data_IF_300994571456
#
_entry.id   IF_300994571456
#
_cell.length_a   1.000
_cell.length_b   1.000
_cell.length_c   1.000
_cell.angle_alpha   90.00
_cell.angle_beta   90.00
_cell.angle_gamma   90.00
#
_symmetry.space_group_name_H-M   'P 1'
#
loop_
_entity.id
_entity.type
_entity.pdbx_description
1 polymer ?
#
# COMPACT_ATOMS: atom_id res chain seq x y z
N UNK A 1 7.38 -1.97 6.77
CA UNK A 1 7.03 -1.84 7.93
C UNK A 1 7.97 -2.94 8.47
N UNK A 2 8.08 -2.48 9.68
CA UNK A 2 8.72 -3.55 11.00
C UNK A 2 7.78 -3.17 12.24
N UNK A 3 7.70 -4.40 13.05
CA UNK A 3 6.96 -4.65 13.95
C UNK A 3 7.37 -5.34 14.85
N UNK A 4 7.16 -5.11 15.98
CA UNK A 4 7.18 -6.11 17.28
C UNK A 4 6.05 -7.14 17.78
N UNK A 5 5.78 -7.96 18.24
CA UNK A 5 4.71 -8.94 18.92
C UNK A 5 5.28 -9.80 20.30
N UNK A 6 4.32 -9.85 21.13
CA UNK A 6 4.47 -10.84 22.82
C UNK A 6 4.13 -12.05 22.09
N UNK A 7 5.44 -13.01 21.75
CA UNK A 7 5.31 -14.07 21.59
C UNK A 7 4.49 -15.20 22.85
N UNK A 8 4.28 -14.66 23.95
CA UNK A 8 3.73 -15.68 24.78
C UNK A 8 2.37 -15.25 24.56
N UNK A 9 1.77 -14.40 23.83
CA UNK A 9 0.10 -14.08 23.76
C UNK A 9 -0.13 -13.95 22.38
N UNK A 10 0.89 -14.17 21.23
CA UNK A 10 0.35 -14.66 19.86
C UNK A 10 1.97 -15.33 19.11
N UNK A 11 1.49 -16.66 18.65
CA UNK A 11 2.28 -16.89 17.47
C UNK A 11 2.23 -17.12 16.46
N UNK A 12 3.31 -16.75 15.63
CA UNK A 12 3.18 -16.41 14.24
C UNK A 12 3.65 -17.15 13.42
N UNK A 13 2.87 -17.69 12.68
CA UNK A 13 3.70 -19.13 11.44
C UNK A 13 3.73 -17.54 10.22
N UNK A 14 4.62 -18.08 9.19
CA UNK A 14 4.78 -17.51 7.80
C UNK A 14 4.42 -18.89 6.71
N UNK A 15 3.50 -18.55 6.28
CA UNK A 15 3.32 -19.98 5.36
C UNK A 15 3.79 -19.77 3.94
N UNK A 16 3.92 -20.55 3.22
CA UNK A 16 4.65 -20.44 1.73
C UNK A 16 5.35 -19.37 1.53
N UNK A 17 6.90 -19.27 2.68
CA UNK A 17 7.81 -18.44 2.53
C UNK A 17 8.51 -18.27 1.33
N UNK A 18 9.00 -17.18 0.51
CA UNK A 18 9.63 -17.01 -1.02
C UNK A 18 10.91 -17.39 -0.26
N UNK A 19 12.00 -16.87 -1.24
CA UNK A 19 13.22 -17.44 -1.08
C UNK A 19 14.03 -15.20 0.15
N UNK A 20 13.15 -14.84 -0.05
CA UNK A 20 13.51 -13.52 0.79
C UNK A 20 12.75 -13.92 2.02
N UNK A 21 12.46 -14.53 2.24
CA UNK A 21 11.88 -14.97 3.89
C UNK A 21 9.79 -14.91 3.91
N UNK A 22 9.58 -13.60 2.70
CA UNK A 22 8.25 -13.39 2.72
C UNK A 22 7.12 -14.58 2.56
N UNK A 23 6.23 -14.63 3.26
CA UNK A 23 5.12 -15.63 2.67
C UNK A 23 3.82 -15.02 3.60
N UNK A 24 2.65 -16.04 3.38
CA UNK A 24 1.43 -15.24 4.16
C UNK A 24 1.54 -15.53 5.36
N UNK A 25 0.82 -14.29 6.40
CA UNK A 25 1.25 -14.06 8.19
C UNK A 25 -0.32 -14.93 8.25
N UNK A 26 0.32 -16.03 9.13
CA UNK A 26 -1.21 -16.62 10.24
C UNK A 26 -0.51 -16.49 11.93
N UNK A 27 -1.75 -16.59 12.18
CA UNK A 27 -1.82 -15.87 14.11
C UNK A 27 -2.49 -16.78 14.63
N UNK A 28 -2.15 -17.51 15.55
CA UNK A 28 -2.58 -17.99 16.68
C UNK A 28 -2.84 -17.32 17.76
N UNK A 29 -3.53 -16.86 18.28
CA UNK A 29 -3.60 -16.58 20.36
C UNK A 29 -3.57 -17.48 20.75
N UNK A 30 -2.60 -17.32 21.69
CA UNK A 30 -2.68 -18.08 23.06
C UNK A 30 -2.86 -17.46 24.26
N UNK A 31 -3.59 -16.75 24.29
CA UNK A 31 -4.24 -16.20 25.59
C UNK A 31 -5.65 -17.38 25.95
N UNK A 32 -5.53 -18.09 26.64
CA UNK A 32 -7.01 -18.84 27.13
C UNK A 32 -8.31 -18.39 27.42
N UNK A 33 -7.93 -16.98 28.31
CA UNK A 33 -8.80 -16.35 28.49
C UNK A 33 -9.76 -15.36 27.66
N UNK A 34 -9.24 -15.59 26.55
CA UNK A 34 -10.71 -14.97 25.05
C UNK A 34 -11.75 -15.86 24.84
N UNK A 35 -12.56 -14.63 25.02
CA UNK A 35 -14.25 -15.59 24.62
C UNK A 35 -14.09 -15.81 22.99
N UNK A 36 -13.28 -15.06 22.23
CA UNK A 36 -13.32 -16.18 21.04
C UNK A 36 -11.57 -16.05 20.52
N UNK A 37 -11.27 -17.76 20.38
CA UNK A 37 -9.89 -18.05 20.37
C UNK A 37 -9.92 -17.86 18.97
N UNK A 38 -8.63 -17.49 18.41
CA UNK A 38 -8.43 -17.23 16.95
C UNK A 38 -6.86 -18.25 16.78
N UNK A 39 -7.32 -19.20 16.15
CA UNK A 39 -6.60 -20.57 15.76
C UNK A 39 -5.71 -20.29 14.41
N UNK A 40 -4.97 -20.29 14.18
CA UNK A 40 -4.53 -20.51 12.84
C UNK A 40 -5.48 -19.28 11.82
N UNK A 41 -5.64 -18.76 12.33
CA UNK A 41 -6.33 -17.08 11.26
C UNK A 41 -4.99 -16.51 10.63
N UNK A 42 -6.00 -16.75 9.06
CA UNK A 42 -4.58 -16.14 8.07
C UNK A 42 -5.90 -14.64 7.75
N UNK A 43 -4.48 -13.55 7.76
CA UNK A 43 -4.86 -12.08 7.96
C UNK A 43 -4.73 -11.63 6.50
N UNK A 44 -4.42 -12.12 5.76
CA UNK A 44 -4.32 -11.72 4.45
C UNK A 44 -3.06 -10.85 3.48
N UNK A 45 -2.69 -10.74 4.86
CA UNK A 45 -1.14 -10.02 5.01
C UNK A 45 -0.21 -10.83 4.46
N UNK A 46 1.03 -10.41 4.15
CA UNK A 46 2.30 -10.93 3.77
C UNK A 46 3.57 -10.24 4.75
N UNK A 47 4.48 -10.87 5.26
CA UNK A 47 4.97 -10.84 6.27
C UNK A 47 6.55 -11.76 6.28
N UNK A 48 7.15 -11.40 6.95
CA UNK A 48 8.23 -11.98 7.46
C UNK A 48 8.83 -12.00 8.92
N UNK A 49 9.38 -12.99 10.01
CA UNK A 49 9.62 -13.13 11.11
C UNK A 49 11.19 -12.65 10.89
N UNK A 50 11.57 -11.91 12.41
CA UNK A 50 12.85 -11.34 12.12
C UNK A 50 13.58 -12.01 13.11
N UNK A 51 14.71 -13.03 13.28
CA UNK A 51 15.27 -13.08 13.96
C UNK A 51 16.26 -11.95 14.36
N UNK A 52 16.95 -11.13 15.95
CA UNK A 52 17.20 -10.47 16.27
C UNK A 52 18.90 -10.60 15.78
N UNK A 53 19.78 -11.34 15.78
CA UNK A 53 21.18 -11.87 15.16
C UNK A 53 21.15 -11.17 13.95
N UNK A 54 19.48 -12.03 12.66
CA UNK A 54 19.73 -10.87 11.92
C UNK A 54 19.76 -10.12 11.26
N UNK A 55 18.68 -9.33 12.38
CA UNK A 55 18.79 -7.91 12.50
C UNK A 55 19.97 -7.39 13.19
N UNK A 56 20.67 -7.71 13.89
CA UNK A 56 21.73 -6.98 14.28
C UNK A 56 23.16 -7.31 12.86
N UNK A 57 23.01 -8.17 12.35
CA UNK A 57 24.18 -8.55 11.28
C UNK A 57 23.86 -7.33 10.04
N UNK A 58 22.73 -6.86 9.78
CA UNK A 58 21.62 -6.34 8.83
C UNK A 58 22.44 -4.87 9.39
N UNK A 59 22.47 -4.66 10.47
CA UNK A 59 22.52 -2.99 11.08
C UNK A 59 23.55 -2.89 10.98
N UNK A 60 24.84 -3.82 11.34
CA UNK A 60 26.18 -4.01 10.98
C UNK A 60 26.62 -3.26 9.83
N UNK A 61 26.20 -4.14 8.62
CA UNK A 61 26.07 -4.49 7.25
C UNK A 61 25.89 -2.84 6.86
N UNK A 62 24.96 -2.01 7.64
CA UNK A 62 24.58 -0.84 7.24
C UNK A 62 25.03 0.36 7.64
N UNK A 63 26.22 -0.20 8.40
CA UNK A 63 26.66 0.96 9.65
C UNK A 63 25.82 1.53 10.41
N UNK A 64 24.77 0.66 11.15
CA UNK A 64 23.80 1.26 12.11
C UNK A 64 24.09 0.50 13.31
N UNK A 65 23.90 1.59 14.60
CA UNK A 65 24.49 1.43 15.58
C UNK A 65 23.67 1.06 16.22
N UNK A 66 23.37 -0.12 16.73
CA UNK A 66 22.12 -0.51 18.13
C UNK A 66 22.03 0.34 19.27
N UNK A 67 21.18 1.02 19.97
CA UNK A 67 21.26 1.82 21.20
C UNK A 67 20.91 0.89 22.45
N UNK A 68 20.94 -0.54 22.29
CA UNK A 68 20.27 -1.25 23.18
C UNK A 68 19.98 -3.00 22.17
N UNK A 69 19.49 -3.87 23.07
CA UNK A 69 18.91 -4.80 22.83
C UNK A 69 17.87 -4.87 21.81
N UNK A 70 17.98 -5.74 20.64
CA UNK A 70 16.75 -5.83 19.98
C UNK A 70 15.50 -6.74 20.88
N UNK A 71 14.78 -6.35 20.07
CA UNK A 71 13.27 -6.92 20.74
C UNK A 71 13.23 -8.36 19.63
N UNK A 72 13.12 -9.56 20.88
CA UNK A 72 13.06 -10.77 20.40
C UNK A 72 11.91 -11.35 19.54
N UNK A 73 11.26 -10.82 18.81
CA UNK A 73 10.19 -11.08 18.07
C UNK A 73 9.65 -10.01 17.39
N UNK A 74 10.48 -9.66 16.31
CA UNK A 74 10.49 -8.71 15.47
C UNK A 74 10.00 -9.01 13.90
N UNK A 75 8.81 -8.94 13.26
CA UNK A 75 8.16 -8.79 12.08
C UNK A 75 8.48 -7.88 10.82
N UNK A 76 9.07 -8.11 9.67
CA UNK A 76 9.00 -7.02 8.95
C UNK A 76 8.04 -7.81 7.55
N UNK A 77 6.61 -6.29 7.90
CA UNK A 77 5.37 -6.41 6.91
C UNK A 77 5.88 -5.72 5.45
N UNK A 78 5.46 -6.56 4.69
CA UNK A 78 5.20 -6.19 2.86
C UNK A 78 3.89 -5.57 2.68
N UNK A 79 2.80 -5.62 3.05
CA UNK A 79 1.48 -5.42 2.87
C UNK A 79 0.14 -6.66 2.75
N UNK A 80 -0.46 -6.35 1.52
CA UNK A 80 -1.67 -7.85 1.26
C UNK A 80 -1.54 -8.38 0.24
N UNK A 81 -1.29 -10.44 0.20
CA UNK A 81 -1.13 -10.97 -0.83
C UNK A 81 -1.75 -10.36 -2.17
N UNK A 82 -2.70 -9.74 -2.08
CA UNK A 82 -3.47 -9.03 -3.44
C UNK A 82 -3.60 -7.86 -3.70
N UNK A 83 -2.30 -7.75 -3.26
CA UNK A 83 -1.84 -6.36 -3.35
C UNK A 83 0.00 -6.91 -4.33
N UNK A 84 0.27 -7.68 -4.83
CA UNK A 84 1.37 -7.59 -5.73
C UNK A 84 0.99 -7.32 -7.22
N UNK A 85 1.79 -6.68 -7.49
CA UNK A 85 1.48 -6.19 -9.36
C UNK A 85 2.72 -6.92 -10.44
N UNK A 86 2.09 -7.27 -11.31
CA UNK A 86 2.69 -7.85 -12.46
C UNK A 86 4.09 -8.07 -12.52
N UNK A 87 4.68 -6.64 -12.57
CA UNK A 87 6.01 -6.67 -12.27
C UNK A 87 6.90 -7.05 -10.92
N UNK A 88 6.00 -8.22 -10.32
CA UNK A 88 7.00 -8.19 -8.73
C UNK A 88 6.91 -7.02 -8.01
N UNK A 89 6.51 -6.02 -8.08
CA UNK A 89 6.21 -4.85 -7.09
C UNK A 89 5.48 -5.01 -6.15
N UNK A 90 5.12 -4.19 -5.31
CA UNK A 90 3.83 -4.50 -4.17
C UNK A 90 3.43 -2.99 -4.22
N UNK A 91 2.21 -2.76 -4.57
CA UNK A 91 1.35 -1.52 -4.47
C UNK A 91 1.94 -0.12 -3.13
N UNK A 92 2.49 -0.71 -2.28
CA UNK A 92 2.85 -0.06 -0.97
C UNK A 92 4.18 0.70 -1.32
N UNK A 93 5.21 0.23 -2.37
CA UNK A 93 6.09 0.81 -2.85
C UNK A 93 5.89 2.19 -3.71
N UNK A 94 4.66 2.22 -4.39
CA UNK A 94 4.36 3.33 -5.18
C UNK A 94 3.36 4.14 -4.05
N UNK A 95 2.91 3.98 -3.30
CA UNK A 95 2.73 4.73 -1.84
C UNK A 95 3.79 5.26 -1.42
N UNK A 96 4.66 4.54 -1.35
CA UNK A 96 5.80 5.34 -0.02
C UNK A 96 6.88 6.00 -0.86
N UNK A 97 6.86 5.99 -2.81
CA UNK A 97 7.38 6.58 -3.50
C UNK A 97 6.60 8.17 -3.66
N UNK A 98 5.20 7.51 -3.70
CA UNK A 98 4.08 9.28 -3.83
C UNK A 98 4.41 9.90 -2.50
N UNK A 99 4.97 9.40 -1.53
CA UNK A 99 4.98 10.30 -0.13
C UNK A 99 6.31 10.72 0.14
N UNK A 100 7.17 10.11 -0.60
CA UNK A 100 8.50 10.74 -0.26
C UNK A 100 9.14 12.28 -0.28
N UNK A 101 8.16 12.65 -0.62
CA UNK A 101 8.10 14.59 -1.15
C UNK A 101 7.06 15.12 -0.41
N UNK A 102 7.40 15.60 0.72
CA UNK A 102 6.56 16.16 1.63
C UNK A 102 5.45 17.43 0.81
N UNK A 103 6.10 18.16 0.02
CA UNK A 103 5.47 19.21 -0.52
C UNK A 103 4.61 18.96 -1.94
N UNK A 104 4.65 17.68 -2.50
CA UNK A 104 3.90 16.89 -3.37
C UNK A 104 2.77 15.89 -2.38
N UNK A 105 2.98 15.43 -1.42
CA UNK A 105 2.47 14.61 -0.20
C UNK A 105 1.17 15.75 -0.21
N UNK A 106 1.40 16.89 0.08
CA UNK A 106 0.24 17.47 0.86
C UNK A 106 -0.84 17.74 -0.27
N UNK A 107 -0.49 17.66 -1.40
CA UNK A 107 -1.58 18.23 -2.78
C UNK A 107 -2.45 16.66 -2.71
N UNK A 108 -2.19 15.50 -2.61
CA UNK A 108 -2.37 14.28 -2.56
C UNK A 108 -3.40 14.15 -1.40
N UNK A 109 -5.05 13.46 -1.89
CA UNK A 109 -5.58 12.55 -1.13
C UNK A 109 -5.17 11.45 -0.28
N UNK A 110 -4.66 10.49 -0.78
CA UNK A 110 -4.53 8.92 -0.77
C UNK A 110 -4.90 8.08 -1.12
N UNK A 111 -5.89 8.60 -2.25
CA UNK A 111 -6.73 7.82 -3.40
C UNK A 111 -5.52 7.61 -4.59
N UNK A 112 -5.33 6.49 -4.69
CA UNK A 112 -4.36 6.07 -5.99
C UNK A 112 -4.57 4.78 -6.46
N UNK A 113 -4.38 4.77 -7.84
CA UNK A 113 -4.56 3.31 -8.04
C UNK A 113 -3.28 2.95 -9.21
N UNK A 114 -2.67 1.61 -9.17
CA UNK A 114 -1.78 1.50 -10.41
C UNK A 114 -2.76 0.39 -11.05
N UNK A 115 -2.32 0.65 -12.61
CA UNK A 115 -2.67 0.07 -13.73
C UNK A 115 -1.67 -0.87 -14.61
N UNK A 116 -2.01 -1.36 -15.06
CA UNK A 116 -0.94 -2.89 -16.13
C UNK A 116 -2.24 -2.91 -17.33
N UNK A 117 -1.44 -2.53 -18.57
CA UNK A 117 -1.50 -2.71 -20.00
C UNK A 117 -0.45 -3.93 -20.51
N UNK A 118 -0.40 -4.62 -20.27
CA UNK A 118 1.21 -5.52 -20.23
C UNK A 118 1.77 -5.15 -19.61
N UNK A 119 3.21 -4.55 -19.73
CA UNK A 119 4.47 -4.00 -19.67
C UNK A 119 4.24 -2.86 -19.22
N UNK A 120 3.30 -1.79 -19.50
CA UNK A 120 2.89 -0.45 -19.79
C UNK A 120 2.30 -0.41 -17.85
N UNK A 121 3.01 0.69 -17.41
CA UNK A 121 2.97 0.90 -15.80
C UNK A 121 1.51 2.15 -16.05
N UNK A 122 0.40 2.78 -15.63
CA UNK A 122 -0.27 4.00 -15.42
C UNK A 122 -0.69 4.37 -13.46
N UNK A 123 -0.44 5.35 -13.33
CA UNK A 123 -0.39 5.67 -12.27
C UNK A 123 -1.11 6.66 -11.99
N UNK A 124 -2.42 7.02 -11.54
CA UNK A 124 -3.58 7.11 -11.31
C UNK A 124 -3.49 8.07 -9.89
N UNK A 125 -3.92 8.99 -9.52
CA UNK A 125 -3.71 9.26 -8.50
C UNK A 125 -5.17 10.66 -8.05
N UNK A 126 -5.73 11.05 -6.90
CA UNK A 126 -6.06 11.59 -6.61
C UNK A 126 -5.71 13.32 -5.93
N UNK A 127 -5.74 13.91 -6.12
CA UNK A 127 -5.65 15.26 -5.55
C UNK A 127 -6.51 15.98 -4.58
N UNK A 128 -6.10 16.22 -3.33
CA UNK A 128 -6.88 16.89 -2.63
C UNK A 128 -7.04 18.29 -2.73
N UNK A 129 -6.86 18.76 -3.57
CA UNK A 129 -7.29 19.86 -4.05
C UNK A 129 -6.61 20.50 -5.42
N UNK A 130 -6.91 21.72 -5.74
CA UNK A 130 -6.10 22.40 -7.34
C UNK A 130 -4.56 22.74 -7.08
N UNK A 131 -3.90 22.09 -7.43
CA UNK A 131 -2.86 22.88 -7.39
C UNK A 131 -2.36 23.98 -8.48
N UNK A 132 -1.30 24.90 -8.04
CA UNK A 132 -0.91 25.67 -9.00
C UNK A 132 -0.54 25.63 -10.03
N UNK A 133 -0.17 24.33 -11.17
CA UNK A 133 0.65 23.87 -11.81
C UNK A 133 0.26 22.19 -12.22
N UNK A 134 -0.16 21.50 -12.74
CA UNK A 134 -0.42 20.31 -12.81
C UNK A 134 0.76 19.43 -13.21
N UNK A 135 1.62 19.98 -14.53
CA UNK A 135 2.59 19.86 -14.80
C UNK A 135 3.73 20.25 -13.92
N UNK A 136 3.94 20.71 -13.31
CA UNK A 136 5.62 21.18 -12.10
C UNK A 136 5.05 19.76 -11.20
N UNK A 137 4.17 19.93 -10.85
CA UNK A 137 3.29 18.68 -9.66
C UNK A 137 3.88 17.42 -10.11
N UNK A 138 3.46 16.91 -11.48
CA UNK A 138 3.81 15.48 -12.29
C UNK A 138 4.92 15.52 -12.21
N UNK A 139 5.92 16.29 -12.66
CA UNK A 139 7.35 16.20 -12.68
C UNK A 139 8.21 15.92 -11.59
N UNK A 140 7.50 16.83 -10.44
CA UNK A 140 8.33 16.83 -8.99
C UNK A 140 7.89 15.39 -8.27
N UNK A 141 6.65 14.60 -8.72
CA UNK A 141 6.33 13.80 -8.11
C UNK A 141 7.00 12.22 -8.86
N UNK A 142 7.31 12.70 -10.12
CA UNK A 142 7.97 11.18 -10.80
C UNK A 142 9.48 11.73 -10.62
N UNK A 143 10.23 12.58 -10.60
CA UNK A 143 11.70 12.78 -10.24
C UNK A 143 11.75 12.29 -8.25
N UNK A 144 11.16 12.65 -7.77
CA UNK A 144 11.05 11.80 -6.48
C UNK A 144 10.78 10.45 -6.19
N UNK A 145 10.13 9.82 -7.40
CA UNK A 145 9.69 8.46 -7.57
C UNK A 145 11.10 7.38 -8.02
N UNK A 146 11.72 6.24 -7.23
CA UNK A 146 12.28 5.93 -7.65
C UNK A 146 12.43 5.00 -9.01
N UNK A 147 13.51 4.45 -10.03
CA UNK A 147 13.62 3.81 -11.57
C UNK A 147 12.36 2.58 -11.29
N UNK A 148 12.56 2.06 -10.56
CA UNK A 148 11.89 0.74 -10.47
C UNK A 148 10.38 0.49 -10.06
N UNK A 149 10.01 1.95 -9.80
CA UNK A 149 8.56 2.10 -9.45
C UNK A 149 7.64 3.07 -10.15
N UNK A 150 8.31 3.78 -10.98
CA UNK A 150 8.11 4.93 -12.03
C UNK A 150 7.51 3.98 -12.75
N UNK A 151 6.43 5.07 -12.99
CA UNK A 151 4.87 4.88 -13.67
C UNK A 151 5.82 4.91 -15.51
N UNK A 152 4.99 4.62 -16.67
CA UNK A 152 5.32 4.97 -17.51
C UNK A 152 4.31 6.25 -17.79
N UNK A 153 3.35 6.25 -17.10
CA UNK A 153 2.44 7.17 -17.32
C UNK A 153 1.34 7.55 -15.88
N UNK A 154 1.82 8.98 -15.59
CA UNK A 154 1.21 9.59 -14.41
C UNK A 154 -0.09 10.25 -14.65
N UNK A 155 -1.45 10.25 -13.91
CA UNK A 155 -2.32 11.28 -14.22
C UNK A 155 -2.95 11.23 -12.82
N UNK A 156 -2.79 12.56 -13.13
CA UNK A 156 -3.48 13.32 -11.62
C UNK A 156 -4.78 13.83 -12.01
N UNK A 157 -6.00 13.33 -11.38
CA UNK A 157 -7.20 13.57 -11.18
C UNK A 157 -7.56 14.62 -10.45
N UNK A 158 -8.57 15.83 -10.50
CA UNK A 158 -9.19 16.35 -9.48
C UNK A 158 -10.23 15.39 -8.41
N UNK A 159 -9.95 15.98 -7.16
CA UNK A 159 -11.00 15.48 -6.27
C UNK A 159 -12.13 14.50 -6.93
N UNK A 160 -13.19 15.36 -7.54
CA UNK A 160 -14.53 14.89 -7.59
C UNK A 160 -14.53 13.91 -9.27
N UNK A 161 -13.16 13.92 -10.06
CA UNK A 161 -13.07 13.37 -11.20
C UNK A 161 -12.20 12.00 -11.30
N UNK A 162 -12.08 11.04 -9.57
CA UNK A 162 -11.05 10.33 -9.56
C UNK A 162 -12.00 9.15 -9.84
N UNK A 163 -12.07 8.25 -10.79
CA UNK A 163 -12.93 6.91 -11.44
C UNK A 163 -13.04 5.87 -10.48
N UNK A 164 -11.96 5.70 -9.57
CA UNK A 164 -11.43 4.27 -9.00
C UNK A 164 -12.23 4.33 -7.56
N UNK A 165 -13.27 4.53 -7.31
CA UNK A 165 -13.83 4.24 -5.89
C UNK A 165 -14.02 5.46 -5.09
N UNK A 166 -15.09 6.81 -5.10
CA UNK A 166 -15.31 7.51 -4.21
C UNK A 166 -16.64 6.76 -3.32
N UNK A 167 -16.70 5.62 -3.06
CA UNK A 167 -17.51 5.08 -2.04
C UNK A 167 -16.80 4.54 -1.31
N UNK A 168 -17.31 5.24 -0.03
CA UNK A 168 -16.76 5.02 1.24
C UNK A 168 -17.79 3.87 1.59
N UNK A 169 -17.43 2.77 1.47
CA UNK A 169 -17.50 1.45 2.04
C UNK A 169 -16.81 1.37 3.38
N UNK A 170 -17.00 1.74 4.77
CA UNK A 170 -16.83 2.15 5.74
C UNK A 170 -15.84 0.42 6.16
N UNK A 171 -16.42 -0.27 5.33
CA UNK A 171 -15.82 -1.95 5.86
C UNK A 171 -14.74 -2.42 4.78
N UNK A 172 -14.88 -1.46 3.76
CA UNK A 172 -13.33 -1.93 3.06
C UNK A 172 -12.24 -0.75 2.86
N UNK A 173 -11.03 -1.19 2.20
CA UNK A 173 -9.97 -0.31 1.85
C UNK A 173 -10.43 -0.40 0.23
N UNK A 174 -9.87 0.57 0.30
CA UNK A 174 -10.23 1.16 -1.66
C UNK A 174 -9.30 -0.36 -2.23
N UNK A 175 -9.74 -0.58 -3.48
CA UNK A 175 -9.34 -1.33 -4.69
C UNK A 175 -8.28 -1.00 -4.68
N UNK A 176 -6.61 -0.61 -4.58
CA UNK A 176 -5.55 -0.17 -5.31
C UNK A 176 -5.19 -0.39 -6.65
N UNK A 177 -5.61 -2.01 -6.93
CA UNK A 177 -5.36 -2.93 -8.16
C UNK A 177 -6.24 -3.43 -8.84
N UNK A 178 -6.17 -3.19 -10.30
CA UNK A 178 -7.47 -3.96 -11.46
C UNK A 178 -6.69 -3.58 -12.45
N UNK A 179 -7.29 -4.87 -13.18
CA UNK A 179 -7.18 -4.62 -14.59
C UNK A 179 -7.68 -3.41 -15.04
N UNK A 180 -6.58 -2.58 -16.32
CA UNK A 180 -7.28 -1.41 -16.89
C UNK A 180 -8.35 -1.50 -17.43
N UNK A 181 -9.40 0.26 -16.89
CA UNK A 181 -10.56 -0.09 -17.62
C UNK A 181 -10.45 -0.03 -19.41
N UNK A 182 -10.95 -0.78 -20.08
CA UNK A 182 -10.99 -0.78 -21.54
C UNK A 182 -11.32 0.70 -21.88
N UNK A 183 -10.95 1.61 -22.79
CA UNK A 183 -11.44 2.89 -23.42
C UNK A 183 -12.51 2.80 -23.86
N UNK A 184 -13.74 2.28 -23.75
CA UNK A 184 -15.10 2.39 -24.03
C UNK A 184 -16.13 3.11 -23.12
N UNK A 185 -16.15 3.63 -22.68
CA UNK A 185 -17.35 4.29 -21.61
C UNK A 185 -16.90 6.06 -21.59
N UNK A 186 -17.08 6.91 -22.75
CA UNK A 186 -17.26 8.27 -22.40
C UNK A 186 -18.78 8.41 -23.11
N UNK A 187 -19.21 8.47 -21.61
CA UNK A 187 -20.62 8.80 -21.80
C UNK A 187 -20.75 9.93 -20.65
N UNK A 188 -21.51 11.49 -21.36
CA UNK A 188 -21.61 12.01 -20.25
C UNK A 188 -22.48 12.74 -19.19
N UNK A 189 -22.54 12.11 -18.06
CA UNK A 189 -23.70 11.74 -16.92
C UNK A 189 -24.57 13.11 -17.00
N UNK A 190 -25.01 13.45 -17.84
CA UNK A 190 -25.78 15.15 -17.43
C UNK A 190 -26.39 15.48 -16.14
N UNK A 191 -26.02 16.65 -15.60
CA UNK A 191 -26.76 17.21 -14.06
C UNK A 191 -27.89 17.21 -14.00
N UNK A 192 -28.21 16.43 -12.99
CA UNK A 192 -29.55 16.55 -12.71
C UNK A 192 -30.01 17.83 -12.33
N UNK A 193 -31.15 18.65 -13.10
CA UNK A 193 -31.60 20.08 -12.24
C UNK A 193 -32.45 19.43 -11.20
N UNK A 194 -32.27 20.43 -10.33
CA UNK A 194 -33.29 20.47 -8.85
C UNK A 194 -34.67 20.74 -9.16
N UNK A 195 -35.60 19.95 -9.07
CA UNK A 195 -37.23 20.03 -9.30
C UNK A 195 -37.32 20.32 -7.84
N UNK A 196 -37.51 21.89 -7.57
CA UNK A 196 -37.98 22.31 -6.59
C UNK A 196 -39.22 21.99 -6.22
N UNK A 197 -40.35 21.51 -5.73
CA UNK A 197 -41.85 21.44 -5.12
C UNK A 197 -42.20 21.62 -3.45
N UNK A 198 -42.62 23.05 -3.49
CA UNK A 198 -43.55 23.71 -2.07
C UNK A 198 -43.88 22.13 -1.03
#
# INVERSE_FOLDING_TARGET
MIFTYNPRRTFIEILDAGARGYGRMTISMLDPDRAVPLLRYQTGDVARVLGPAHVEELMHRHGVVVPGELPQALLAFRGRENEELPNGSHVGFYKDALYADHHAARLLTGAFRVAFAGDECTLHVQLAGSPVSLGTLQEDILRAMPPHVRPDRLVLWAYHEFPFGMGLDYERKFAYYGAAPSDAATSPVAPASPECVL
#
